data_IF_924920108328
#
_entry.id   IF_924920108328
#
_cell.length_a   1.000
_cell.length_b   1.000
_cell.length_c   1.000
_cell.angle_alpha   90.00
_cell.angle_beta   90.00
_cell.angle_gamma   90.00
#
_symmetry.space_group_name_H-M   'P 1'
#
loop_
_entity.id
_entity.type
_entity.pdbx_description
1 polymer ?
#
# COMPACT_ATOMS: atom_id res chain seq x y z
N UNK A 1 21.52 -3.71 -20.77
CA UNK A 1 20.42 -2.45 -21.38
C UNK A 1 19.40 -3.01 -20.82
N UNK A 2 18.30 -2.23 -19.76
CA UNK A 2 17.43 -2.50 -19.03
C UNK A 2 16.12 -1.55 -19.07
N UNK A 3 15.43 -1.79 -20.04
CA UNK A 3 14.48 -0.56 -20.82
C UNK A 3 13.40 -0.65 -19.54
N UNK A 4 13.57 -0.15 -18.73
CA UNK A 4 12.45 0.16 -17.21
C UNK A 4 11.35 1.05 -17.84
N UNK A 5 10.79 0.11 -19.03
CA UNK A 5 9.50 0.38 -19.27
C UNK A 5 8.01 -0.62 -18.22
N UNK A 6 7.11 0.10 -17.33
CA UNK A 6 6.30 -0.50 -16.34
C UNK A 6 5.50 -0.92 -17.43
N UNK A 7 5.18 -2.63 -16.75
CA UNK A 7 4.55 -3.23 -17.57
C UNK A 7 3.12 -2.78 -17.73
N UNK A 8 2.72 -2.25 -19.12
CA UNK A 8 1.16 -2.23 -19.32
C UNK A 8 0.79 -3.42 -19.40
N UNK A 9 -0.39 -2.90 -18.31
CA UNK A 9 -1.29 -4.17 -18.27
C UNK A 9 -1.63 -4.41 -19.57
N UNK A 10 -2.10 -5.78 -19.55
CA UNK A 10 -3.39 -6.72 -20.76
C UNK A 10 -4.69 -6.87 -20.80
N UNK A 11 -5.22 -5.24 -21.96
CA UNK A 11 -6.57 -5.18 -21.61
C UNK A 11 -7.41 -6.88 -22.60
N UNK A 12 -8.92 -6.77 -22.04
CA UNK A 12 -9.14 -7.88 -22.84
C UNK A 12 -9.05 -8.22 -24.59
N UNK A 13 -8.96 -7.06 -25.02
CA UNK A 13 -8.50 -7.10 -26.48
C UNK A 13 -7.45 -7.13 -26.92
N UNK A 14 -6.31 -6.63 -26.33
CA UNK A 14 -4.98 -7.09 -26.22
C UNK A 14 -4.61 -8.72 -26.28
N UNK A 15 -4.96 -9.02 -24.91
CA UNK A 15 -5.12 -10.37 -24.88
C UNK A 15 -6.03 -11.59 -25.57
N UNK A 16 -7.12 -11.07 -26.73
CA UNK A 16 -7.61 -11.83 -27.53
C UNK A 16 -6.69 -12.25 -28.60
N UNK A 17 -5.91 -10.87 -29.02
CA UNK A 17 -4.92 -10.98 -30.11
C UNK A 17 -3.93 -11.50 -29.94
N UNK A 18 -3.38 -11.51 -28.73
CA UNK A 18 -2.04 -12.01 -27.94
C UNK A 18 -2.32 -13.76 -27.83
N UNK A 19 -3.29 -14.01 -28.07
CA UNK A 19 -3.69 -14.99 -27.50
C UNK A 19 -4.13 -16.14 -28.92
N UNK A 20 -4.40 -15.32 -29.95
CA UNK A 20 -4.17 -15.87 -31.06
C UNK A 20 -4.19 -16.80 -31.44
N UNK A 21 -4.15 -18.50 -31.81
CA UNK A 21 -3.00 -19.24 -32.30
C UNK A 21 -2.69 -18.88 -33.83
N UNK A 22 -3.56 -18.21 -34.39
CA UNK A 22 -3.77 -17.91 -36.30
C UNK A 22 -1.95 -17.11 -36.28
N UNK A 23 -2.16 -16.61 -35.33
CA UNK A 23 -0.65 -15.38 -35.36
C UNK A 23 0.57 -15.87 -34.51
N UNK A 24 1.69 -15.42 -35.39
CA UNK A 24 3.25 -15.97 -34.55
C UNK A 24 2.58 -14.94 -33.63
N UNK A 25 4.03 -14.97 -32.41
CA UNK A 25 4.18 -14.29 -31.42
C UNK A 25 4.66 -12.60 -32.12
N UNK A 26 5.41 -12.74 -33.43
CA UNK A 26 6.11 -11.98 -34.17
C UNK A 26 5.11 -10.94 -34.51
N UNK A 27 4.10 -11.53 -34.90
CA UNK A 27 2.92 -10.86 -35.63
C UNK A 27 2.19 -10.10 -34.64
N UNK A 28 1.76 -10.84 -33.62
CA UNK A 28 0.87 -9.95 -32.54
C UNK A 28 1.54 -9.35 -31.74
N UNK A 29 2.68 -9.39 -31.43
CA UNK A 29 3.97 -8.02 -31.02
C UNK A 29 3.24 -6.58 -32.09
N UNK A 30 3.69 -6.91 -33.65
CA UNK A 30 3.66 -5.69 -34.33
C UNK A 30 2.30 -5.24 -34.25
N UNK A 31 0.71 -5.98 -33.96
CA UNK A 31 -0.29 -5.56 -34.21
C UNK A 31 -0.78 -4.94 -32.72
N UNK A 32 -0.09 -4.76 -31.86
CA UNK A 32 -0.46 -4.63 -30.45
C UNK A 32 0.82 -3.70 -29.55
N UNK A 33 1.37 -3.26 -30.41
CA UNK A 33 2.92 -2.40 -30.20
C UNK A 33 3.41 -2.91 -29.12
N UNK A 34 3.66 -4.15 -28.90
CA UNK A 34 4.46 -5.01 -27.76
C UNK A 34 5.26 -6.18 -28.45
N UNK A 35 6.56 -6.26 -27.96
CA UNK A 35 7.52 -7.10 -28.43
C UNK A 35 7.04 -8.67 -28.11
N UNK A 36 7.77 -8.91 -28.86
CA UNK A 36 7.63 -10.79 -29.31
C UNK A 36 7.84 -11.39 -27.60
N UNK A 37 8.98 -11.18 -26.85
CA UNK A 37 9.05 -11.59 -26.14
C UNK A 37 7.73 -11.47 -24.77
N UNK A 38 7.22 -10.14 -25.04
CA UNK A 38 6.24 -9.55 -23.77
C UNK A 38 4.66 -10.77 -24.64
N UNK A 39 4.85 -10.79 -25.56
CA UNK A 39 3.53 -11.90 -25.72
C UNK A 39 4.12 -13.52 -26.06
N UNK A 40 4.70 -13.70 -26.23
CA UNK A 40 5.38 -14.83 -25.74
C UNK A 40 4.88 -15.28 -24.00
N UNK A 41 5.41 -14.51 -23.14
CA UNK A 41 5.03 -14.34 -21.75
C UNK A 41 3.48 -14.41 -21.26
N UNK A 42 2.96 -14.02 -22.29
CA UNK A 42 1.53 -13.72 -22.09
C UNK A 42 1.08 -15.32 -22.44
N UNK A 43 1.26 -15.96 -23.66
CA UNK A 43 0.93 -17.64 -23.71
C UNK A 43 1.03 -18.34 -23.17
N UNK A 44 2.37 -18.04 -22.35
CA UNK A 44 3.15 -19.22 -21.29
C UNK A 44 2.22 -18.83 -19.99
N UNK A 45 1.56 -17.66 -19.63
CA UNK A 45 1.02 -16.98 -18.32
C UNK A 45 -0.15 -17.56 -18.26
N UNK A 46 -1.31 -17.71 -19.46
CA UNK A 46 -2.80 -17.89 -19.27
C UNK A 46 -2.57 -19.23 -20.43
N UNK A 47 -2.07 -20.20 -20.57
CA UNK A 47 -1.72 -21.38 -21.00
C UNK A 47 -2.62 -22.64 -20.26
N UNK A 48 -3.29 -22.81 -20.76
CA UNK A 48 -4.56 -23.66 -20.08
C UNK A 48 -5.85 -23.08 -19.65
N UNK A 49 -6.06 -21.92 -19.47
CA UNK A 49 -7.55 -21.50 -19.05
C UNK A 49 -8.26 -21.19 -20.22
N UNK A 50 -9.20 -21.39 -20.16
CA UNK A 50 -10.53 -21.14 -20.65
C UNK A 50 -10.53 -19.50 -21.40
N UNK A 51 -9.82 -19.10 -22.78
CA UNK A 51 -10.04 -17.92 -23.07
C UNK A 51 -11.08 -16.95 -23.22
N UNK A 52 -12.38 -17.84 -23.78
CA UNK A 52 -13.49 -16.91 -23.79
C UNK A 52 -13.91 -16.13 -21.72
N UNK A 53 -13.98 -17.36 -21.72
CA UNK A 53 -13.96 -17.37 -20.11
C UNK A 53 -13.16 -15.70 -19.69
N UNK A 54 -12.26 -15.98 -19.99
CA UNK A 54 -10.87 -15.10 -19.49
C UNK A 54 -11.17 -13.36 -19.80
N UNK A 55 -11.23 -13.63 -21.08
CA UNK A 55 -11.85 -12.44 -21.98
C UNK A 55 -13.21 -11.66 -21.25
N UNK A 56 -14.20 -12.48 -21.32
CA UNK A 56 -16.03 -11.91 -20.49
C UNK A 56 -15.02 -11.04 -19.65
N UNK A 57 -14.67 -12.27 -18.20
CA UNK A 57 -14.37 -11.08 -17.40
C UNK A 57 -13.20 -9.81 -16.93
N UNK A 58 -12.21 -10.12 -18.20
CA UNK A 58 -11.93 -8.51 -18.09
C UNK A 58 -12.62 -7.56 -19.12
N UNK A 59 -13.24 -8.38 -19.76
CA UNK A 59 -14.64 -6.73 -20.32
C UNK A 59 -15.02 -6.30 -18.87
N UNK A 60 -15.61 -7.12 -18.29
CA UNK A 60 -16.48 -7.01 -17.34
C UNK A 60 -15.77 -5.96 -16.08
N UNK A 61 -15.15 -6.30 -15.65
CA UNK A 61 -14.13 -5.41 -15.16
C UNK A 61 -13.92 -3.87 -15.68
N UNK A 62 -13.68 -3.92 -16.68
CA UNK A 62 -13.21 -2.62 -17.86
C UNK A 62 -14.49 -1.90 -17.38
N UNK A 63 -15.71 -2.33 -17.61
CA UNK A 63 -17.11 -1.85 -18.12
C UNK A 63 -17.47 -1.14 -16.00
N UNK A 64 -17.21 -2.17 -15.09
CA UNK A 64 -17.36 -1.58 -13.89
C UNK A 64 -16.39 -0.67 -13.89
N UNK A 65 -15.10 -0.53 -13.89
CA UNK A 65 -13.67 0.27 -13.99
C UNK A 65 -14.53 1.48 -14.59
N UNK A 66 -14.98 1.56 -15.79
CA UNK A 66 -15.48 2.68 -16.88
C UNK A 66 -17.13 3.37 -16.06
N UNK A 67 -17.85 2.71 -15.28
CA UNK A 67 -19.15 2.85 -14.74
C UNK A 67 -18.57 3.55 -13.09
N UNK A 68 -17.48 2.89 -12.38
CA UNK A 68 -16.71 3.76 -11.15
C UNK A 68 -16.06 5.12 -11.53
N UNK A 69 -15.42 5.50 -12.59
CA UNK A 69 -15.08 6.66 -13.56
C UNK A 69 -16.03 7.55 -13.47
N UNK A 70 -16.98 7.31 -14.43
CA UNK A 70 -18.30 7.71 -14.22
C UNK A 70 -18.54 8.37 -13.15
N UNK A 71 -18.68 7.49 -12.27
CA UNK A 71 -19.30 8.06 -10.71
C UNK A 71 -18.70 8.72 -10.52
N UNK A 72 -17.04 9.29 -10.28
CA UNK A 72 -16.10 9.39 -9.56
C UNK A 72 -15.81 10.97 -9.36
N UNK A 73 -17.13 11.88 -9.40
CA UNK A 73 -17.08 13.35 -9.26
C UNK A 73 -17.31 13.61 -7.54
N UNK A 74 -17.57 12.75 -6.98
CA UNK A 74 -18.31 12.70 -5.36
C UNK A 74 -17.18 11.98 -4.28
N UNK A 75 -15.86 11.62 -4.89
CA UNK A 75 -15.22 10.72 -3.76
C UNK A 75 -14.43 12.09 -2.78
N UNK A 76 -14.77 12.89 -2.71
CA UNK A 76 -13.70 13.93 -1.88
C UNK A 76 -14.55 15.58 -1.64
N UNK A 77 -15.32 15.51 -1.98
CA UNK A 77 -16.36 16.59 -1.11
C UNK A 77 -16.81 16.20 0.31
N UNK A 78 -16.58 17.58 0.73
CA UNK A 78 -16.98 17.92 2.13
C UNK A 78 -18.25 17.11 2.86
N UNK A 79 -18.53 16.23 3.73
CA UNK A 79 -19.70 16.04 3.98
C UNK A 79 -20.41 17.08 4.46
N UNK A 80 -21.81 17.23 3.62
CA UNK A 80 -22.52 18.91 4.72
C UNK A 80 -23.52 18.02 6.05
N UNK A 81 -23.63 18.31 6.99
CA UNK A 81 -24.65 18.06 8.16
C UNK A 81 -26.00 17.27 7.78
N UNK A 82 -26.54 17.39 6.72
CA UNK A 82 -27.96 16.92 6.33
C UNK A 82 -27.67 15.73 5.39
N UNK A 83 -26.32 15.90 4.62
CA UNK A 83 -25.60 14.41 3.86
C UNK A 83 -25.42 13.63 4.70
N UNK A 84 -25.13 13.91 6.20
CA UNK A 84 -24.58 13.08 7.36
C UNK A 84 -25.82 12.28 8.03
N UNK A 85 -27.01 13.43 8.33
CA UNK A 85 -28.20 13.08 8.71
C UNK A 85 -29.09 12.14 7.97
N UNK A 86 -28.24 12.28 6.46
CA UNK A 86 -29.16 11.34 5.38
C UNK A 86 -28.31 9.93 5.93
N UNK A 87 -27.26 10.11 5.53
CA UNK A 87 -26.55 8.85 5.49
C UNK A 87 -26.34 7.98 7.31
N UNK A 88 -26.31 8.54 8.26
CA UNK A 88 -27.08 7.79 9.34
C UNK A 88 -28.17 7.36 9.52
N UNK A 89 -28.97 8.05 9.11
CA UNK A 89 -30.57 7.19 9.40
C UNK A 89 -30.40 6.11 9.03
N UNK A 90 -30.90 5.18 9.90
CA UNK A 90 -31.47 3.95 10.05
C UNK A 90 -32.47 3.32 9.80
N UNK A 91 -33.65 4.31 8.94
CA UNK A 91 -34.47 3.81 8.34
C UNK A 91 -34.34 3.07 6.98
N UNK A 92 -33.13 3.84 6.22
CA UNK A 92 -33.19 3.66 5.37
C UNK A 92 -31.61 2.77 5.11
N UNK A 93 -31.60 1.76 4.02
CA UNK A 93 -30.75 0.89 3.59
C UNK A 93 -29.22 1.26 3.31
N UNK A 94 -27.87 1.29 3.45
CA UNK A 94 -26.93 1.67 2.73
C UNK A 94 -26.98 2.17 1.33
N UNK A 95 -27.75 1.32 0.75
CA UNK A 95 -27.99 1.13 -0.95
C UNK A 95 -29.09 2.42 -1.01
N UNK A 96 -30.05 2.41 -0.41
CA UNK A 96 -30.87 3.50 -0.58
C UNK A 96 -30.11 4.91 -0.18
N UNK A 97 -29.52 5.28 1.18
CA UNK A 97 -28.74 6.14 1.61
C UNK A 97 -27.52 7.23 0.58
N UNK A 98 -26.77 5.61 -0.12
CA UNK A 98 -26.00 6.06 -1.52
C UNK A 98 -26.66 6.28 -2.64
N UNK A 99 -27.97 6.04 -2.77
CA UNK A 99 -28.23 6.71 -3.79
C UNK A 99 -29.36 7.78 -4.20
N UNK A 100 -29.75 8.01 -2.66
CA UNK A 100 -30.15 9.34 -1.96
C UNK A 100 -29.02 10.67 -2.30
N UNK A 101 -28.02 10.32 -1.82
CA UNK A 101 -26.62 11.22 -1.49
C UNK A 101 -26.26 11.26 -3.02
N UNK A 102 -26.64 10.57 -4.38
CA UNK A 102 -25.53 10.81 -5.11
C UNK A 102 -24.04 9.94 -4.50
N UNK A 103 -24.05 9.05 -3.67
CA UNK A 103 -22.35 8.94 -3.09
C UNK A 103 -22.18 7.30 -3.24
N UNK A 104 -20.82 6.51 -3.79
CA UNK A 104 -21.09 5.48 -3.21
C UNK A 104 -21.26 4.91 -1.87
N UNK A 105 -21.74 3.98 -2.57
CA UNK A 105 -22.26 2.48 -1.07
C UNK A 105 -20.61 2.57 0.79
N UNK A 106 -19.38 2.21 -0.33
CA UNK A 106 -18.53 2.62 0.21
C UNK A 106 -18.35 3.53 1.52
N UNK A 107 -18.82 5.15 0.72
CA UNK A 107 -18.83 6.20 1.10
C UNK A 107 -19.83 6.31 2.77
N UNK A 108 -21.09 5.66 1.87
CA UNK A 108 -21.88 5.74 3.29
C UNK A 108 -21.69 4.26 4.09
N UNK A 109 -20.91 3.38 4.18
CA UNK A 109 -20.30 2.08 5.06
C UNK A 109 -19.13 3.37 5.81
N UNK A 110 -18.21 3.87 5.33
CA UNK A 110 -17.14 4.83 5.68
C UNK A 110 -17.59 5.46 6.90
N UNK A 111 -18.90 6.27 6.18
CA UNK A 111 -19.18 7.35 7.84
C UNK A 111 -20.39 6.52 8.48
N UNK A 112 -20.66 5.46 8.50
CA UNK A 112 -21.16 4.52 9.33
C UNK A 112 -20.75 4.25 10.34
N UNK A 113 -19.49 3.66 9.76
CA UNK A 113 -18.50 3.03 10.62
C UNK A 113 -17.63 3.99 11.44
N UNK A 114 -17.03 5.57 11.18
CA UNK A 114 -16.83 6.61 12.12
C UNK A 114 -17.59 6.89 12.72
N UNK A 115 -18.26 7.02 12.69
CA UNK A 115 -20.03 7.53 13.72
C UNK A 115 -20.17 6.27 14.53
N UNK A 116 -20.10 5.23 14.49
CA UNK A 116 -20.08 3.81 15.57
C UNK A 116 -18.75 3.92 16.58
N UNK A 117 -17.48 4.56 15.68
CA UNK A 117 -16.24 4.30 16.39
C UNK A 117 -16.11 5.55 17.49
N UNK A 118 -16.61 6.60 16.92
CA UNK A 118 -16.75 8.00 17.61
C UNK A 118 -18.06 7.49 18.71
N UNK A 119 -19.09 7.10 18.60
CA UNK A 119 -20.01 6.32 19.76
C UNK A 119 -19.31 5.43 20.82
N UNK A 120 -18.52 4.78 20.42
CA UNK A 120 -18.07 3.70 21.20
C UNK A 120 -16.57 4.09 21.86
N UNK A 121 -15.81 5.23 22.02
CA UNK A 121 -14.91 5.98 22.44
C UNK A 121 -14.00 5.31 22.01
N UNK A 122 -13.68 5.01 20.23
CA UNK A 122 -12.80 4.01 20.02
C UNK A 122 -11.75 4.89 19.52
N UNK A 123 -12.73 5.94 19.23
CA UNK A 123 -11.48 6.84 18.49
C UNK A 123 -11.38 8.21 19.67
N UNK A 124 -9.99 8.40 20.41
CA UNK A 124 -9.41 9.03 21.27
C UNK A 124 -10.11 10.56 20.22
N UNK A 125 -10.52 11.49 20.98
CA UNK A 125 -10.65 12.80 20.00
C UNK A 125 -8.69 13.07 20.00
N UNK A 126 -8.15 13.00 18.58
CA UNK A 126 -7.03 13.98 18.74
C UNK A 126 -7.23 14.92 18.89
N UNK A 127 -7.21 15.97 20.04
CA UNK A 127 -7.06 17.33 20.16
C UNK A 127 -6.47 17.67 19.01
N UNK A 128 -7.26 18.34 18.10
CA UNK A 128 -6.43 18.74 16.49
C UNK A 128 -5.12 19.66 16.85
N UNK A 129 -4.47 18.80 16.76
CA UNK A 129 -3.30 19.42 16.04
C UNK A 129 -3.62 19.76 14.87
N UNK A 130 -3.42 20.99 14.16
CA UNK A 130 -4.23 21.65 13.72
C UNK A 130 -3.66 21.02 12.19
N UNK A 131 -3.11 20.30 11.99
CA UNK A 131 -2.14 19.95 11.13
C UNK A 131 -2.38 18.21 10.92
N UNK A 132 -2.89 17.56 10.18
CA UNK A 132 -2.67 16.09 9.78
C UNK A 132 -1.18 15.85 9.81
N UNK A 133 -0.45 14.94 10.68
CA UNK A 133 0.88 14.73 9.97
C UNK A 133 0.89 13.72 8.45
N UNK A 134 0.69 14.58 7.64
CA UNK A 134 0.77 14.45 6.15
C UNK A 134 2.22 13.90 6.13
N UNK A 135 2.54 12.39 5.65
CA UNK A 135 3.96 11.86 5.38
C UNK A 135 4.32 12.84 4.18
N UNK A 136 4.75 13.94 4.67
CA UNK A 136 5.36 15.12 3.42
C UNK A 136 6.90 14.37 2.96
N UNK A 137 6.52 14.25 1.61
CA UNK A 137 8.17 13.50 1.11
C UNK A 137 9.12 14.94 1.50
N UNK A 138 10.28 14.18 1.29
CA UNK A 138 11.57 15.43 2.26
C UNK A 138 11.58 16.53 0.11
N UNK A 139 11.08 17.48 0.24
CA UNK A 139 11.84 18.19 -0.70
C UNK A 139 13.23 18.01 -0.69
N UNK A 140 13.87 18.93 -2.41
CA UNK A 140 15.26 18.84 -2.41
C UNK A 140 15.96 20.57 -0.81
N UNK A 141 15.23 21.05 -0.84
CA UNK A 141 15.64 22.54 -0.02
C UNK A 141 15.45 22.11 1.39
N UNK A 142 14.84 21.09 1.82
CA UNK A 142 14.53 20.50 3.31
C UNK A 142 15.45 19.25 3.31
N UNK A 143 15.19 18.55 2.06
CA UNK A 143 16.77 17.41 2.07
C UNK A 143 18.59 18.26 2.25
N UNK A 144 18.72 19.54 1.77
CA UNK A 144 19.59 20.73 1.93
C UNK A 144 19.86 20.91 3.53
N UNK A 145 18.61 21.26 3.77
CA UNK A 145 18.81 22.24 5.46
C UNK A 145 19.53 20.49 6.19
N UNK A 146 18.28 19.33 5.56
CA UNK A 146 18.71 18.05 6.67
C UNK A 146 19.84 17.15 6.59
N UNK A 147 21.10 17.74 5.55
CA UNK A 147 22.00 17.08 5.20
C UNK A 147 23.36 18.26 5.96
N UNK A 148 22.84 19.33 6.99
CA UNK A 148 23.82 20.70 7.07
C UNK A 148 24.37 20.18 8.52
N UNK A 149 25.85 19.71 8.39
CA UNK A 149 26.78 19.76 9.78
C UNK A 149 26.52 20.46 10.76
N UNK A 150 26.31 21.67 10.51
CA UNK A 150 26.62 22.46 11.68
C UNK A 150 25.65 22.62 12.23
N UNK A 151 24.26 22.22 12.03
CA UNK A 151 22.78 22.09 12.60
C UNK A 151 22.60 21.09 13.26
N UNK A 152 22.30 21.05 14.93
CA UNK A 152 21.55 20.12 15.56
C UNK A 152 20.50 19.31 14.89
N UNK A 153 19.59 18.08 15.23
CA UNK A 153 18.73 17.69 14.93
C UNK A 153 17.05 18.50 15.01
N UNK A 154 17.66 19.30 16.16
CA UNK A 154 16.59 19.96 17.39
C UNK A 154 16.07 21.24 16.39
N UNK A 155 17.32 21.53 15.87
CA UNK A 155 16.99 23.56 15.31
C UNK A 155 16.55 22.88 13.61
N UNK A 156 17.26 22.17 13.15
CA UNK A 156 16.92 21.70 12.00
C UNK A 156 15.01 21.21 12.42
N UNK A 157 14.55 20.70 12.91
CA UNK A 157 13.46 20.21 13.78
C UNK A 157 12.54 21.36 13.66
N UNK A 158 12.69 22.60 14.17
CA UNK A 158 12.63 23.79 14.85
C UNK A 158 12.15 24.23 13.48
N UNK A 159 13.15 24.37 12.30
CA UNK A 159 12.45 25.17 11.09
C UNK A 159 11.99 24.69 10.20
N UNK A 160 11.71 23.29 10.11
CA UNK A 160 11.65 22.46 8.89
C UNK A 160 9.76 22.16 9.72
N UNK A 161 9.52 22.68 10.68
CA UNK A 161 7.91 22.48 11.98
C UNK A 161 7.87 20.83 11.86
N UNK A 162 9.05 20.12 11.87
CA UNK A 162 8.87 19.09 11.72
C UNK A 162 9.08 17.91 13.42
N UNK A 163 8.96 16.59 13.86
CA UNK A 163 9.15 16.37 14.95
C UNK A 163 10.74 15.78 14.83
N UNK A 164 11.76 15.88 15.74
CA UNK A 164 12.80 15.90 16.19
C UNK A 164 13.24 14.03 15.54
N UNK A 165 12.36 13.50 15.44
CA UNK A 165 12.56 12.04 15.47
C UNK A 165 12.78 12.11 13.80
N UNK A 166 11.33 12.22 13.23
CA UNK A 166 11.34 12.19 11.88
C UNK A 166 12.48 13.06 11.27
N UNK A 167 13.20 13.82 11.58
CA UNK A 167 14.14 14.58 11.12
C UNK A 167 15.84 13.40 11.51
N UNK A 168 15.61 12.91 12.89
CA UNK A 168 17.13 12.20 13.43
C UNK A 168 16.52 10.78 11.99
N UNK A 169 15.77 10.39 11.91
CA UNK A 169 15.79 9.22 11.03
C UNK A 169 15.94 9.48 9.53
N UNK A 170 15.08 10.68 9.17
CA UNK A 170 15.74 11.06 7.79
C UNK A 170 16.92 11.46 7.64
N UNK A 171 17.83 12.59 8.54
CA UNK A 171 18.82 12.38 8.30
C UNK A 171 19.88 11.31 8.07
N UNK A 172 19.67 10.48 9.08
CA UNK A 172 20.64 8.80 9.45
C UNK A 172 20.21 8.49 8.07
N UNK A 173 19.03 8.50 7.44
CA UNK A 173 18.43 7.61 6.35
C UNK A 173 19.54 8.06 5.05
N UNK A 174 19.22 9.51 4.86
CA UNK A 174 20.13 10.61 3.79
C UNK A 174 21.28 10.54 3.89
N UNK A 175 22.34 10.86 5.23
CA UNK A 175 24.04 10.38 5.45
C UNK A 175 23.94 9.24 5.01
N UNK A 176 23.20 7.80 5.23
CA UNK A 176 23.85 6.28 5.29
C UNK A 176 23.36 6.33 3.70
N UNK A 177 22.26 6.27 3.04
CA UNK A 177 21.93 5.86 1.55
C UNK A 177 22.71 7.17 0.96
N UNK A 178 22.81 8.09 1.20
CA UNK A 178 24.01 9.03 -0.13
C UNK A 178 25.03 9.51 -0.48
N UNK A 179 25.41 9.56 1.11
CA UNK A 179 26.89 9.88 1.42
C UNK A 179 27.88 8.16 2.00
N UNK A 180 27.00 7.35 2.25
CA UNK A 180 27.38 6.31 2.49
C UNK A 180 28.24 6.16 4.15
N UNK A 181 27.96 7.12 4.94
CA UNK A 181 28.42 7.35 6.30
C UNK A 181 27.14 6.97 7.03
N UNK A 182 27.58 5.53 7.14
CA UNK A 182 27.22 4.80 8.35
C UNK A 182 28.27 4.15 9.31
N UNK A 183 28.13 4.76 10.25
CA UNK A 183 28.96 4.36 11.72
C UNK A 183 29.75 2.94 11.39
N UNK A 184 31.04 2.26 11.72
CA UNK A 184 31.63 1.31 10.91
C UNK A 184 31.03 0.34 11.53
N UNK A 185 31.00 0.43 12.95
CA UNK A 185 30.58 -1.01 14.05
C UNK A 185 29.29 -1.08 13.66
N UNK A 186 28.21 -0.60 13.00
CA UNK A 186 26.90 -1.22 12.67
C UNK A 186 26.89 -1.49 11.41
N UNK A 187 28.00 -1.80 10.32
CA UNK A 187 27.52 -2.25 9.48
C UNK A 187 28.28 -3.97 9.51
N UNK A 188 26.84 -4.63 8.75
CA UNK A 188 26.68 -6.44 8.91
C UNK A 188 25.76 -6.53 9.86
N UNK A 189 24.81 -5.20 10.22
CA UNK A 189 23.99 -5.08 10.98
C UNK A 189 22.62 -5.13 10.52
N UNK A 190 21.25 -5.45 11.15
CA UNK A 190 20.27 -4.74 10.72
C UNK A 190 19.53 -3.62 10.68
N UNK A 191 20.26 -2.93 11.82
CA UNK A 191 20.02 -1.30 12.46
C UNK A 191 20.94 -0.71 11.20
N UNK A 192 21.90 -0.93 10.28
CA UNK A 192 22.51 -0.22 9.03
C UNK A 192 21.36 -0.03 8.04
N UNK A 193 21.08 -1.31 7.77
CA UNK A 193 19.71 -1.17 6.34
C UNK A 193 18.42 -0.42 7.52
N UNK A 194 18.11 -0.18 8.55
CA UNK A 194 16.09 0.02 8.45
C UNK A 194 16.51 1.38 8.89
N UNK A 195 17.64 1.75 9.50
CA UNK A 195 18.12 3.06 10.32
C UNK A 195 18.72 4.21 9.55
N UNK A 196 19.73 3.54 8.74
CA UNK A 196 20.84 4.14 7.84
C UNK A 196 20.26 4.33 6.30
N UNK A 197 19.72 2.83 6.22
CA UNK A 197 19.68 2.96 4.54
C UNK A 197 20.39 2.33 4.01
N UNK A 198 21.15 1.45 4.69
CA UNK A 198 22.66 0.96 4.03
C UNK A 198 22.44 0.09 2.76
N UNK A 199 23.12 -0.39 1.96
CA UNK A 199 22.55 -0.94 0.93
C UNK A 199 24.19 -1.87 0.44
N UNK A 200 24.82 -2.01 1.29
CA UNK A 200 26.53 -2.95 1.00
C UNK A 200 25.67 -3.99 1.24
N UNK A 201 26.73 -5.39 0.88
CA UNK A 201 26.40 -6.33 0.65
C UNK A 201 26.01 -7.28 2.18
N UNK A 202 26.84 -6.73 3.16
CA UNK A 202 26.84 -7.50 4.75
C UNK A 202 26.09 -6.65 5.39
N UNK A 203 25.36 -5.91 4.95
CA UNK A 203 24.42 -5.13 5.88
C UNK A 203 23.00 -5.82 4.58
N UNK A 204 22.75 -5.84 3.47
CA UNK A 204 22.24 -6.55 2.86
C UNK A 204 21.76 -8.16 3.08
N UNK A 205 22.92 -9.12 3.71
CA UNK A 205 23.09 -10.33 4.44
C UNK A 205 22.28 -9.93 5.46
N UNK A 206 22.64 -9.37 6.41
CA UNK A 206 22.35 -8.84 7.74
C UNK A 206 20.22 -9.32 7.85
N UNK A 207 20.01 -8.00 6.73
CA UNK A 207 18.81 -8.02 6.69
C UNK A 207 17.64 -9.24 6.21
N UNK A 208 18.71 -9.95 5.13
CA UNK A 208 17.75 -11.07 4.71
C UNK A 208 17.89 -12.00 6.18
N UNK A 209 18.86 -12.05 6.87
CA UNK A 209 18.93 -13.32 7.44
C UNK A 209 18.20 -12.67 8.91
N UNK A 210 17.50 -11.79 8.96
CA UNK A 210 16.84 -10.83 10.25
C UNK A 210 15.20 -11.18 9.54
N UNK A 211 15.03 -11.40 7.94
CA UNK A 211 13.72 -11.46 7.52
C UNK A 211 13.38 -12.79 7.81
N UNK A 212 14.23 -13.42 7.38
CA UNK A 212 14.24 -14.98 7.70
C UNK A 212 14.06 -15.18 8.62
N UNK A 213 14.59 -14.95 10.28
CA UNK A 213 14.37 -15.32 11.73
C UNK A 213 13.11 -14.92 11.92
N UNK A 214 12.05 -13.01 11.47
CA UNK A 214 10.95 -13.35 11.52
C UNK A 214 10.04 -14.27 10.61
N UNK A 215 10.56 -14.44 9.57
CA UNK A 215 9.73 -15.58 8.78
C UNK A 215 9.59 -17.21 9.88
N UNK A 216 10.30 -17.62 10.36
CA UNK A 216 10.93 -18.60 11.44
C UNK A 216 10.12 -19.01 12.33
N UNK A 217 10.07 -17.61 13.04
CA UNK A 217 9.32 -17.28 14.38
C UNK A 217 7.57 -17.31 14.33
N UNK A 218 7.35 -17.54 13.14
CA UNK A 218 6.08 -17.40 12.45
C UNK A 218 4.83 -19.05 11.96
N UNK A 219 6.08 -19.12 11.05
CA UNK A 219 5.75 -20.50 10.14
C UNK A 219 5.00 -21.26 10.84
N UNK A 220 5.42 -21.84 12.00
CA UNK A 220 4.94 -22.93 12.93
C UNK A 220 3.00 -22.73 13.05
N UNK A 221 3.22 -21.59 13.29
CA UNK A 221 1.43 -20.84 13.74
C UNK A 221 0.80 -20.55 12.79
N UNK A 222 1.41 -20.39 10.70
CA UNK A 222 0.95 -19.87 10.05
C UNK A 222 -0.05 -20.74 8.99
N UNK A 223 -0.93 -21.56 9.83
CA UNK A 223 -2.26 -22.35 9.20
C UNK A 223 -2.61 -21.60 8.28
N UNK A 224 -2.95 -20.57 7.99
CA UNK A 224 -4.08 -19.68 7.61
C UNK A 224 -3.66 -18.64 5.94
N UNK A 225 -2.67 -19.13 5.57
CA UNK A 225 -1.86 -18.76 4.03
C UNK A 225 -3.20 -18.49 3.19
N UNK A 226 -2.89 -17.42 2.45
CA UNK A 226 -3.80 -17.05 1.47
C UNK A 226 -5.45 -17.15 2.05
N UNK A 227 -5.63 -16.96 2.94
CA UNK A 227 -7.38 -17.24 3.39
C UNK A 227 -7.52 -15.71 3.53
N UNK A 228 -8.71 -15.37 3.18
CA UNK A 228 -9.48 -14.24 2.95
C UNK A 228 -8.89 -13.88 4.87
N UNK A 229 -9.48 -11.75 4.68
CA UNK A 229 -8.96 -11.43 6.32
C UNK A 229 -10.19 -11.69 6.97
N UNK A 230 -10.80 -11.64 7.63
CA UNK A 230 -11.95 -11.33 8.47
C UNK A 230 -12.03 -10.16 9.24
N UNK A 231 -13.39 -9.64 9.57
CA UNK A 231 -13.06 -8.35 10.28
C UNK A 231 -12.67 -8.40 11.25
N UNK A 232 -12.74 -9.30 12.26
CA UNK A 232 -12.08 -9.42 13.78
C UNK A 232 -10.35 -9.78 13.65
N UNK A 233 -10.07 -10.65 12.36
CA UNK A 233 -8.36 -10.70 12.07
C UNK A 233 -7.67 -9.21 11.99
N UNK A 234 -8.78 -8.58 11.14
CA UNK A 234 -8.11 -7.03 10.82
C UNK A 234 -7.76 -6.05 12.18
N UNK A 235 -8.94 -6.41 12.61
CA UNK A 235 -8.64 -5.57 14.42
C UNK A 235 -7.60 -6.12 15.16
N UNK A 236 -7.52 -6.94 15.10
CA UNK A 236 -6.53 -8.08 15.65
C UNK A 236 -5.23 -7.69 14.72
N UNK A 237 -4.91 -7.79 13.94
CA UNK A 237 -4.21 -7.23 12.97
C UNK A 237 -3.42 -5.99 13.00
N UNK A 238 -4.66 -4.93 12.67
CA UNK A 238 -4.07 -3.48 13.44
C UNK A 238 -3.86 -3.14 14.93
N UNK A 239 -4.13 -3.96 15.77
CA UNK A 239 -3.92 -3.64 17.63
C UNK A 239 -2.32 -3.23 17.36
N UNK A 240 -2.47 -2.41 17.95
CA UNK A 240 -0.91 -1.81 18.42
C UNK A 240 -0.20 -1.95 19.36
N UNK A 241 -0.92 -2.63 20.36
CA UNK A 241 -0.34 -3.20 21.85
C UNK A 241 0.34 -4.39 21.56
N UNK A 242 -0.15 -5.07 19.93
CA UNK A 242 0.69 -6.24 19.69
C UNK A 242 1.74 -5.98 18.73
N UNK A 243 3.14 -6.39 18.83
CA UNK A 243 4.48 -6.77 17.75
C UNK A 243 3.54 -7.69 17.04
N UNK A 244 4.16 -7.44 15.48
CA UNK A 244 3.85 -7.87 14.32
C UNK A 244 3.28 -9.27 14.52
N UNK A 245 4.70 -10.22 15.23
CA UNK A 245 4.88 -11.27 15.31
C UNK A 245 3.80 -11.70 16.19
N UNK A 246 3.71 -11.38 17.66
CA UNK A 246 2.47 -12.10 18.37
C UNK A 246 1.15 -11.42 17.35
N UNK A 247 0.92 -10.64 16.88
CA UNK A 247 -0.54 -10.21 15.91
C UNK A 247 -0.25 -11.64 15.02
N UNK A 248 0.36 -11.68 14.12
CA UNK A 248 0.70 -13.03 13.26
C UNK A 248 0.88 -14.24 14.03
N UNK A 249 1.05 -14.89 15.24
CA UNK A 249 1.24 -16.09 15.76
C UNK A 249 -0.30 -16.34 15.68
N UNK A 250 -0.84 -15.16 16.73
CA UNK A 250 -2.52 -14.96 17.46
C UNK A 250 -3.41 -15.14 15.73
N UNK A 251 -3.33 -14.93 15.07
CA UNK A 251 -3.90 -14.87 13.80
C UNK A 251 -3.41 -16.09 12.96
N UNK A 252 -2.36 -16.92 13.51
CA UNK A 252 -2.54 -18.11 11.95
C UNK A 252 -1.21 -17.68 11.23
N UNK A 253 -0.73 -16.58 11.18
CA UNK A 253 -0.41 -16.13 9.82
C UNK A 253 0.65 -16.12 9.84
N UNK A 254 1.53 -15.48 8.52
CA UNK A 254 2.85 -14.85 8.64
C UNK A 254 3.55 -13.56 9.39
N UNK A 255 4.22 -13.65 9.62
CA UNK A 255 4.79 -11.70 9.52
C UNK A 255 4.58 -11.03 8.78
N UNK A 256 4.78 -11.15 7.37
CA UNK A 256 4.83 -10.90 6.02
C UNK A 256 3.50 -10.27 5.63
N UNK A 257 2.26 -11.40 6.44
CA UNK A 257 1.30 -10.84 5.90
C UNK A 257 0.42 -9.86 6.54
N UNK A 258 0.59 -9.88 8.11
CA UNK A 258 0.50 -8.89 8.89
C UNK A 258 1.19 -7.52 8.56
N UNK A 259 2.11 -7.79 8.35
CA UNK A 259 3.19 -6.29 7.90
C UNK A 259 2.31 -5.75 6.42
N UNK A 260 2.16 -6.53 5.78
CA UNK A 260 1.21 -5.98 4.64
C UNK A 260 0.16 -5.19 5.12
N UNK A 261 -0.36 -6.09 5.31
CA UNK A 261 -2.12 -5.90 5.78
C UNK A 261 -1.69 -4.39 6.70
N UNK A 262 -1.06 -4.46 7.99
CA UNK A 262 -0.51 -2.83 8.23
C UNK A 262 -0.51 -1.28 7.39
N UNK A 263 0.45 -1.82 6.71
CA UNK A 263 0.58 -1.37 5.75
C UNK A 263 -0.38 -0.59 4.51
N UNK A 264 -1.11 -1.52 4.27
CA UNK A 264 -2.64 -1.52 3.31
C UNK A 264 -3.44 -0.72 4.03
N UNK A 265 -3.36 -0.31 5.34
CA UNK A 265 -4.48 0.35 6.32
C UNK A 265 -3.76 1.46 6.93
N UNK A 266 -2.45 2.10 6.61
CA UNK A 266 -1.73 2.95 7.42
C UNK A 266 -1.89 4.14 6.18
N UNK A 267 -2.86 4.26 4.76
CA UNK A 267 -3.36 4.89 4.42
C UNK A 267 -4.55 5.69 4.03
N UNK A 268 -5.62 4.86 5.08
CA UNK A 268 -6.81 4.96 5.14
C UNK A 268 -7.42 6.13 6.47
#
# INVERSE_FOLDING_TARGET
>A
MVDGVAQRRWTADELAVALDRSLTCAEAGKLLGRTRVQVEKARKRYRGRDIEQLLAQKRSGAAELAQIAQTDFGCYVSWTPEEIAIALDRSISRTEAARRLGRTFRAIKRIRNLQRQKSLGLTPARESRAEPIRQRLWTKEEIAILTDESRTPTEIAAELERSINSVTVARARWLGRLQGRVPEHLHGTYTAVSRYGCLCLRCRDAAEVERLRRQEATRPTAANHKQPWADRDIEIALDRSLTVIEAAQRLGRTHSSVRALRHKYRDT
#
